data_IF_755010264774
#
_entry.id   IF_755010264774
#
_cell.length_a   1.000
_cell.length_b   1.000
_cell.length_c   1.000
_cell.angle_alpha   90.00
_cell.angle_beta   90.00
_cell.angle_gamma   90.00
#
_symmetry.space_group_name_H-M   'P 1'
#
loop_
_entity.id
_entity.type
_entity.pdbx_description
1 polymer ?
#
# COMPACT_ATOMS: atom_id res chain seq x y z
N UNK A 1 9.51 11.48 -3.48
CA UNK A 1 8.96 12.07 -4.98
C UNK A 1 9.02 13.13 -5.26
N UNK A 2 10.17 13.46 -6.14
CA UNK A 2 10.04 14.71 -6.64
C UNK A 2 8.96 14.81 -8.32
N UNK A 3 8.23 15.91 -7.80
CA UNK A 3 6.80 16.38 -8.25
C UNK A 3 6.75 16.60 -9.70
N UNK A 4 7.78 15.19 -10.28
CA UNK A 4 7.96 14.95 -11.83
C UNK A 4 6.72 14.28 -12.46
N UNK A 5 5.40 14.37 -12.53
CA UNK A 5 4.19 13.35 -12.62
C UNK A 5 4.43 12.77 -13.92
N UNK A 6 5.07 13.50 -15.25
CA UNK A 6 5.59 12.90 -16.67
C UNK A 6 6.28 12.43 -16.91
N UNK A 7 7.91 12.22 -16.38
CA UNK A 7 8.69 11.41 -16.11
C UNK A 7 8.68 10.20 -15.69
N UNK A 8 7.49 10.15 -14.36
CA UNK A 8 7.12 8.89 -13.85
C UNK A 8 6.13 8.14 -14.43
N UNK A 9 5.26 8.34 -15.19
CA UNK A 9 4.76 7.70 -16.13
C UNK A 9 4.91 6.63 -17.14
N UNK A 10 6.35 6.85 -17.83
CA UNK A 10 7.16 6.36 -18.39
C UNK A 10 8.08 5.49 -17.70
N UNK A 11 8.33 5.58 -17.04
CA UNK A 11 9.35 4.79 -15.51
C UNK A 11 8.09 3.47 -15.30
N UNK A 12 7.12 3.66 -14.94
CA UNK A 12 6.22 3.78 -14.00
C UNK A 12 5.48 2.40 -15.25
N UNK A 13 5.16 2.42 -16.57
CA UNK A 13 5.20 1.67 -17.81
C UNK A 13 5.69 0.22 -17.98
N UNK A 14 7.32 0.88 -17.89
CA UNK A 14 8.13 0.06 -18.29
C UNK A 14 8.17 -1.03 -17.23
N UNK A 15 8.53 0.08 -15.61
CA UNK A 15 8.16 -1.21 -14.39
C UNK A 15 7.00 -2.36 -14.73
N UNK A 16 6.04 -1.79 -14.90
CA UNK A 16 4.65 -2.30 -15.04
C UNK A 16 5.14 -3.65 -16.12
N UNK A 17 5.76 -3.23 -17.44
CA UNK A 17 5.81 -4.56 -18.41
C UNK A 17 6.50 -5.06 -17.84
N UNK A 18 7.93 -4.45 -16.94
CA UNK A 18 8.66 -5.70 -16.35
C UNK A 18 7.98 -7.14 -15.44
N UNK A 19 7.16 -6.13 -14.53
CA UNK A 19 6.73 -7.05 -13.75
C UNK A 19 5.54 -8.03 -14.39
N UNK A 20 4.72 -7.70 -15.47
CA UNK A 20 3.82 -8.92 -16.23
C UNK A 20 4.98 -9.95 -16.87
N UNK A 21 6.04 -9.90 -17.28
CA UNK A 21 7.23 -10.52 -18.07
C UNK A 21 7.48 -11.65 -16.52
N UNK A 22 7.77 -10.91 -15.35
CA UNK A 22 8.38 -11.79 -14.36
C UNK A 22 7.68 -12.53 -13.71
N UNK A 23 5.67 -12.36 -13.85
CA UNK A 23 4.70 -13.24 -13.20
C UNK A 23 4.39 -13.83 -14.33
N UNK A 24 4.93 -13.88 -15.48
CA UNK A 24 4.11 -14.80 -16.74
C UNK A 24 4.60 -16.21 -16.65
N UNK A 25 3.78 -17.31 -16.88
CA UNK A 25 4.34 -18.57 -17.41
C UNK A 25 5.41 -19.01 -17.58
N UNK A 26 6.77 -19.66 -16.88
CA UNK A 26 7.65 -19.72 -17.49
C UNK A 26 9.10 -19.09 -17.27
N UNK A 27 8.83 -18.06 -16.44
CA UNK A 27 9.54 -17.47 -16.36
C UNK A 27 10.15 -18.02 -14.40
N UNK A 28 11.76 -18.18 -14.23
CA UNK A 28 12.35 -19.45 -13.12
C UNK A 28 11.75 -18.60 -12.13
N UNK A 29 11.69 -19.40 -10.55
CA UNK A 29 11.52 -18.83 -9.87
C UNK A 29 12.67 -18.63 -8.92
N UNK A 30 12.19 -17.73 -7.66
CA UNK A 30 13.11 -16.52 -7.20
C UNK A 30 14.51 -17.69 -6.31
N UNK A 31 14.57 -18.91 -6.40
CA UNK A 31 15.00 -20.02 -5.54
C UNK A 31 16.00 -20.21 -6.62
N UNK A 32 15.50 -20.71 -8.46
CA UNK A 32 16.49 -20.86 -9.08
C UNK A 32 17.12 -19.91 -9.88
N UNK A 33 16.65 -18.55 -9.87
CA UNK A 33 17.43 -17.14 -9.91
C UNK A 33 18.11 -17.26 -9.60
N UNK A 34 18.52 -17.03 -8.08
CA UNK A 34 19.23 -16.79 -6.88
C UNK A 34 20.78 -17.92 -6.95
N UNK A 35 19.79 -19.60 -7.11
CA UNK A 35 21.17 -20.47 -7.20
C UNK A 35 21.53 -20.14 -8.79
N UNK A 36 21.62 -19.73 -9.67
CA UNK A 36 21.67 -19.30 -10.64
C UNK A 36 23.12 -18.36 -10.73
N UNK A 37 23.06 -17.51 -9.55
CA UNK A 37 24.21 -16.70 -9.41
C UNK A 37 25.48 -16.98 -9.17
N UNK A 38 26.49 -16.64 -10.09
CA UNK A 38 27.91 -17.08 -9.73
C UNK A 38 28.34 -16.23 -8.78
N UNK A 39 28.05 -15.63 -8.62
CA UNK A 39 29.02 -14.67 -7.39
C UNK A 39 28.13 -14.54 -6.17
N UNK A 40 28.73 -14.86 -4.90
CA UNK A 40 27.80 -14.32 -3.57
C UNK A 40 26.97 -13.08 -3.27
N UNK A 41 27.50 -12.76 -3.54
CA UNK A 41 27.38 -10.29 -4.31
C UNK A 41 25.65 -10.54 -4.78
N UNK A 42 25.48 -11.46 -5.70
CA UNK A 42 24.50 -11.66 -6.38
C UNK A 42 23.12 -12.08 -6.00
N UNK A 43 23.64 -13.30 -5.18
CA UNK A 43 22.23 -13.77 -4.44
C UNK A 43 21.84 -13.04 -3.88
N UNK A 44 21.76 -11.90 -3.41
CA UNK A 44 20.89 -11.04 -2.53
C UNK A 44 19.76 -10.60 -2.97
N UNK A 45 18.53 -11.08 -2.46
CA UNK A 45 17.19 -10.91 -2.62
C UNK A 45 16.45 -9.54 -1.90
N UNK A 46 16.34 -8.69 -2.23
CA UNK A 46 15.15 -7.17 -1.80
C UNK A 46 14.20 -8.00 -1.51
N UNK A 47 13.23 -8.58 -2.23
CA UNK A 47 11.78 -8.39 -1.95
C UNK A 47 11.54 -9.65 -3.08
N UNK A 48 10.65 -10.61 -2.60
CA UNK A 48 10.13 -11.95 -3.20
C UNK A 48 9.29 -10.93 -4.67
N UNK A 49 9.40 -12.00 -5.10
CA UNK A 49 8.59 -11.62 -6.92
C UNK A 49 7.07 -10.93 -6.51
N UNK A 50 6.25 -11.87 -6.17
CA UNK A 50 5.17 -11.27 -5.28
C UNK A 50 4.77 -9.92 -4.37
N UNK A 51 5.85 -9.66 -3.78
CA UNK A 51 6.25 -8.49 -2.59
C UNK A 51 6.39 -7.99 -4.14
N UNK A 52 7.28 -7.92 -4.38
CA UNK A 52 7.48 -6.86 -5.91
C UNK A 52 6.24 -6.47 -6.59
N UNK A 53 5.56 -7.29 -7.07
CA UNK A 53 4.39 -7.02 -7.21
C UNK A 53 3.15 -6.08 -6.69
N UNK A 54 3.11 -6.22 -5.93
CA UNK A 54 2.57 -5.32 -4.73
C UNK A 54 2.75 -4.19 -4.38
N UNK A 55 4.60 -4.11 -4.53
CA UNK A 55 5.15 -3.07 -4.48
C UNK A 55 4.79 -2.08 -6.11
N UNK A 56 4.85 -2.52 -7.27
CA UNK A 56 4.82 -1.72 -7.97
C UNK A 56 2.67 -1.17 -8.45
N UNK A 57 2.11 -1.67 -8.48
CA UNK A 57 0.77 -1.81 -7.68
C UNK A 57 0.73 -0.87 -6.85
N UNK A 58 1.14 -0.17 -5.75
CA UNK A 58 0.85 0.64 -4.46
C UNK A 58 1.62 2.05 -5.56
N UNK A 59 3.16 1.84 -5.89
CA UNK A 59 3.20 2.83 -6.58
C UNK A 59 2.45 3.55 -7.54
N UNK A 60 1.95 2.40 -8.89
CA UNK A 60 0.98 3.08 -9.52
C UNK A 60 -0.40 3.75 -8.77
N UNK A 61 -0.71 3.38 -7.88
CA UNK A 61 -1.78 3.81 -7.32
C UNK A 61 -1.29 5.21 -6.75
N UNK A 62 -0.55 5.35 -6.01
CA UNK A 62 -0.14 6.77 -5.86
C UNK A 62 0.36 7.62 -6.76
N UNK A 63 0.92 7.42 -7.98
CA UNK A 63 1.03 7.65 -9.03
C UNK A 63 -0.43 8.88 -9.42
N UNK A 64 -1.27 7.19 -9.44
CA UNK A 64 -2.63 7.79 -10.23
C UNK A 64 -3.37 8.90 -9.19
N UNK A 65 -3.50 8.81 -7.97
CA UNK A 65 -4.05 9.42 -7.61
C UNK A 65 -3.18 11.09 -7.18
N UNK A 66 -2.07 11.02 -7.57
CA UNK A 66 -1.20 12.36 -7.58
C UNK A 66 -1.58 12.84 -9.03
N UNK A 67 -1.64 12.45 -10.44
CA UNK A 67 -1.94 12.46 -11.62
C UNK A 67 -3.81 13.15 -11.64
N UNK A 68 -4.69 12.57 -10.31
CA UNK A 68 -6.00 12.87 -10.63
C UNK A 68 -6.69 11.43 -11.06
N UNK A 69 -6.28 10.48 -11.47
CA UNK A 69 -6.74 9.06 -12.58
C UNK A 69 -7.25 8.51 -11.17
N UNK A 70 -8.82 8.82 -10.34
CA UNK A 70 -9.12 7.95 -9.35
C UNK A 70 -9.36 6.80 -9.77
N UNK A 71 -9.92 6.48 -10.65
CA UNK A 71 -10.62 5.23 -11.20
C UNK A 71 -9.72 3.91 -11.57
N UNK A 72 -8.15 4.68 -12.21
CA UNK A 72 -7.17 3.96 -12.29
C UNK A 72 -6.45 4.01 -10.96
N UNK A 73 -6.39 4.66 -9.53
CA UNK A 73 -5.96 4.42 -8.76
C UNK A 73 -6.91 3.06 -8.08
N UNK A 74 -8.08 2.69 -7.91
CA UNK A 74 -8.82 2.55 -7.96
C UNK A 74 -8.88 1.04 -8.08
N UNK A 75 -8.45 0.71 -9.84
CA UNK A 75 -8.76 -0.21 -10.51
C UNK A 75 -7.31 -1.68 -9.88
N UNK A 76 -5.89 -0.68 -9.48
CA UNK A 76 -4.60 -0.96 -9.45
C UNK A 76 -5.01 -1.25 -7.49
N UNK A 77 -5.36 -0.45 -6.74
CA UNK A 77 -5.67 -1.17 -5.04
C UNK A 77 -6.17 -2.53 -5.34
N UNK A 78 -7.68 -2.46 -5.69
CA UNK A 78 -8.13 -4.05 -6.00
C UNK A 78 -7.55 -5.16 -6.87
N UNK A 79 -6.61 -4.56 -7.36
CA UNK A 79 -5.58 -6.14 -7.76
C UNK A 79 -4.43 -6.01 -6.73
N UNK A 80 -3.65 -4.67 -6.23
CA UNK A 80 -2.84 -5.25 -5.08
C UNK A 80 -3.23 -5.75 -3.65
N UNK A 81 -4.88 -5.62 -3.19
CA UNK A 81 -5.12 -6.08 -2.29
C UNK A 81 -5.79 -7.89 -2.66
N UNK A 82 -6.17 -7.93 -3.90
CA UNK A 82 -6.51 -9.37 -4.25
C UNK A 82 -5.40 -10.39 -4.05
N UNK A 83 -4.02 -9.56 -4.62
CA UNK A 83 -2.82 -10.16 -4.62
C UNK A 83 -2.25 -10.07 -3.04
N UNK A 84 -2.29 -9.62 -2.10
CA UNK A 84 -2.32 -9.97 -0.68
C UNK A 84 -3.10 -10.68 -0.24
N UNK A 85 -4.40 -11.00 -0.44
CA UNK A 85 -5.52 -11.99 0.18
C UNK A 85 -4.71 -13.32 -0.45
N UNK A 86 -4.11 -13.43 -1.72
CA UNK A 86 -3.91 -14.16 -2.22
C UNK A 86 -2.42 -14.82 -1.08
N UNK A 87 -1.40 -13.86 -1.25
CA UNK A 87 -0.53 -14.36 -0.43
C UNK A 87 -0.35 -14.95 1.39
N UNK A 88 -1.88 -14.11 1.94
CA UNK A 88 -2.58 -14.99 3.29
C UNK A 88 -2.95 -15.84 3.14
N UNK A 89 -3.67 -16.13 1.95
CA UNK A 89 -3.69 -17.88 2.26
C UNK A 89 -2.99 -18.55 2.20
N UNK A 90 -1.84 -18.34 1.19
CA UNK A 90 0.05 -19.10 1.25
C UNK A 90 0.62 -18.80 2.58
N UNK A 91 -0.43 -18.38 3.64
CA UNK A 91 0.28 -18.34 4.73
C UNK A 91 1.71 -17.25 5.10
N UNK A 92 1.62 -16.13 3.93
CA UNK A 92 2.69 -15.62 3.82
C UNK A 92 1.97 -14.28 5.24
N UNK A 93 3.02 -14.54 6.61
CA UNK A 93 3.08 -13.41 7.51
C UNK A 93 3.86 -12.59 7.58
N UNK A 94 4.71 -11.88 6.57
CA UNK A 94 5.45 -11.47 6.13
C UNK A 94 5.35 -9.64 7.03
N UNK A 95 6.01 -9.07 7.83
CA UNK A 95 5.42 -7.80 8.24
C UNK A 95 5.69 -6.90 7.22
N UNK A 96 6.20 -6.58 5.84
CA UNK A 96 5.90 -6.27 4.80
C UNK A 96 5.11 -6.03 4.00
N UNK A 97 4.78 -7.36 4.22
CA UNK A 97 3.05 -7.43 3.61
C UNK A 97 1.92 -6.70 4.06
N UNK A 98 1.68 -6.68 5.63
CA UNK A 98 1.06 -5.69 6.30
C UNK A 98 1.38 -4.54 6.26
N UNK A 99 2.50 -4.22 6.34
CA UNK A 99 2.75 -2.80 6.26
C UNK A 99 2.44 -2.09 4.54
N UNK A 100 2.26 -2.83 3.53
CA UNK A 100 1.51 -2.60 2.02
C UNK A 100 0.08 -2.65 2.09
N UNK A 101 -0.15 -3.14 3.39
CA UNK A 101 -1.68 -3.64 3.43
C UNK A 101 -1.90 -2.33 3.48
N UNK A 102 -1.98 -1.57 4.61
CA UNK A 102 -1.95 -0.41 5.45
C UNK A 102 -1.52 0.61 4.17
N UNK A 103 -1.08 0.82 3.92
CA UNK A 103 -0.74 2.00 2.71
C UNK A 103 -1.28 2.03 2.03
N UNK A 104 -1.81 0.55 1.02
CA UNK A 104 -3.09 0.40 0.15
C UNK A 104 -4.43 1.33 0.71
N UNK A 105 -4.56 0.32 1.94
CA UNK A 105 -6.03 1.17 2.76
C UNK A 105 -5.84 2.85 3.27
N UNK A 106 -4.39 3.37 3.29
CA UNK A 106 -4.50 4.90 3.72
C UNK A 106 -4.86 5.53 2.27
N UNK A 107 -4.24 5.16 0.78
CA UNK A 107 -4.88 5.16 -0.37
C UNK A 107 -5.81 5.60 -0.23
N UNK A 108 -6.38 3.90 -0.15
CA UNK A 108 -8.38 3.76 -0.57
C UNK A 108 -9.00 4.93 0.16
N UNK A 109 -8.59 5.00 1.72
CA UNK A 109 -9.80 5.90 2.40
C UNK A 109 -9.30 7.55 1.88
N UNK A 110 -8.11 7.78 1.34
CA UNK A 110 -7.90 9.26 0.35
C UNK A 110 -8.48 9.25 -0.77
N UNK A 111 -8.23 8.47 -1.39
CA UNK A 111 -9.19 7.95 -2.59
C UNK A 111 -11.08 8.17 -2.67
N UNK A 112 -11.43 7.53 -1.96
CA UNK A 112 -12.83 7.75 -1.69
C UNK A 112 -13.55 8.64 -1.22
N UNK A 113 -12.55 9.26 0.12
CA UNK A 113 -12.83 10.62 0.63
C UNK A 113 -12.90 12.30 -0.27
N UNK A 114 -12.03 11.84 -1.84
CA UNK A 114 -11.44 12.69 -2.70
C UNK A 114 -13.18 12.39 -3.55
N UNK A 115 -13.10 11.51 -3.55
CA UNK A 115 -14.59 10.76 -4.85
C UNK A 115 -16.13 10.93 -4.09
N UNK A 116 -16.02 11.52 -3.04
CA UNK A 116 -17.51 11.84 -2.07
C UNK A 116 -17.70 10.65 -1.39
N UNK A 117 -17.21 9.55 -1.57
CA UNK A 117 -17.62 7.65 -1.25
C UNK A 117 -17.71 7.87 0.13
N UNK A 118 -18.65 8.65 0.70
CA UNK A 118 -17.89 8.51 2.14
C UNK A 118 -18.36 6.83 3.13
N UNK A 119 -19.40 6.56 2.60
CA UNK A 119 -19.44 4.67 2.66
C UNK A 119 -18.73 3.93 2.72
N UNK A 120 -18.29 3.85 1.38
CA UNK A 120 -17.17 2.98 0.87
C UNK A 120 -15.48 3.40 2.12
N UNK A 121 -15.44 4.81 2.19
CA UNK A 121 -14.14 5.16 3.53
C UNK A 121 -14.37 4.76 4.24
N UNK A 122 -16.00 4.46 5.25
CA UNK A 122 -15.65 4.14 6.14
C UNK A 122 -15.24 2.85 6.36
N UNK A 123 -15.88 1.67 5.36
CA UNK A 123 -15.59 0.19 5.00
C UNK A 123 -13.65 0.33 5.35
N UNK A 124 -13.01 1.28 4.25
CA UNK A 124 -11.73 1.12 4.26
C UNK A 124 -11.12 1.44 5.68
N UNK A 125 -12.04 2.73 6.36
CA UNK A 125 -10.92 2.56 7.48
C UNK A 125 -11.00 1.39 8.92
N UNK A 126 -12.76 1.04 8.88
CA UNK A 126 -12.72 -0.11 9.43
C UNK A 126 -11.59 -1.26 8.92
N UNK A 127 -11.80 -1.44 7.72
CA UNK A 127 -10.41 -3.10 7.56
C UNK A 127 -9.26 -2.38 8.23
N UNK A 128 -8.46 -1.28 8.14
CA UNK A 128 -7.11 -0.75 9.09
C UNK A 128 -7.64 -1.48 10.33
N UNK A 129 -8.65 -0.45 10.82
CA UNK A 129 -8.57 -0.85 12.31
C UNK A 129 -8.38 -2.65 12.64
N UNK A 130 -9.28 -3.24 11.80
CA UNK A 130 -9.23 -4.52 12.20
C UNK A 130 -7.97 -5.38 12.19
N UNK A 131 -7.22 -4.57 11.04
CA UNK A 131 -5.79 -4.99 10.60
C UNK A 131 -4.75 -4.98 11.63
N UNK A 132 -5.16 -3.48 12.15
CA UNK A 132 -4.00 -3.10 13.40
C UNK A 132 -4.40 -3.93 14.78
N UNK A 133 -6.15 -4.48 14.59
CA UNK A 133 -6.22 -5.44 16.24
C UNK A 133 -5.85 -6.95 15.59
N UNK A 134 -5.62 -7.64 14.40
CA UNK A 134 -4.94 -8.38 14.34
C UNK A 134 -3.24 -8.94 14.07
N UNK A 135 -2.66 -7.34 14.10
CA UNK A 135 -1.47 -7.63 13.87
C UNK A 135 -0.50 -7.26 14.86
N UNK A 136 0.31 -7.64 14.83
CA UNK A 136 1.82 -7.22 15.71
C UNK A 136 1.69 -5.80 16.41
N UNK A 137 1.89 -5.87 17.53
CA UNK A 137 2.13 -4.59 18.09
C UNK A 137 3.19 -3.49 17.68
N UNK A 138 3.99 -4.27 17.41
CA UNK A 138 4.97 -3.45 16.10
C UNK A 138 4.61 -2.69 15.15
N UNK A 139 4.18 -3.16 14.05
CA UNK A 139 3.33 -2.65 12.92
C UNK A 139 1.97 -1.45 13.68
N UNK A 140 1.08 -1.67 14.89
CA UNK A 140 0.49 -0.60 15.14
C UNK A 140 1.33 0.29 15.59
N UNK A 141 2.30 0.71 16.68
CA UNK A 141 3.71 1.48 16.81
C UNK A 141 3.96 2.34 15.36
N UNK A 142 4.36 1.86 14.50
CA UNK A 142 4.77 2.19 13.23
C UNK A 142 3.85 2.92 12.83
N UNK A 143 2.63 2.41 12.25
CA UNK A 143 1.62 3.41 11.56
C UNK A 143 0.48 3.81 12.42
N UNK A 144 0.95 4.16 13.30
CA UNK A 144 -0.48 4.83 14.63
C UNK A 144 -0.42 5.89 14.21
N UNK A 145 0.63 6.88 14.04
CA UNK A 145 0.42 8.37 13.11
C UNK A 145 -0.69 8.26 11.60
N UNK A 146 -0.49 7.02 10.93
CA UNK A 146 -1.50 6.86 9.80
C UNK A 146 -2.42 6.75 10.39
N UNK A 147 -2.98 5.70 11.18
CA UNK A 147 -4.28 5.65 11.42
C UNK A 147 -5.03 6.48 11.98
N UNK A 148 -4.51 7.31 13.09
CA UNK A 148 -4.86 8.76 13.77
C UNK A 148 -4.70 9.73 12.63
N UNK A 149 -4.76 9.52 11.28
CA UNK A 149 -4.49 10.84 10.43
C UNK A 149 -5.95 10.53 9.78
N UNK A 150 -6.27 9.01 8.90
CA UNK A 150 -7.32 8.40 8.21
C UNK A 150 -8.31 8.68 9.29
N UNK A 151 -8.64 8.36 10.77
CA UNK A 151 -9.77 8.73 11.15
C UNK A 151 -9.71 10.84 10.86
N UNK A 152 -9.13 11.26 11.55
CA UNK A 152 -9.67 12.50 11.78
C UNK A 152 -9.65 12.95 10.55
N UNK A 153 -9.01 12.40 8.85
CA UNK A 153 -9.74 12.99 7.59
C UNK A 153 -11.24 12.51 7.26
N UNK A 154 -11.28 10.96 8.03
CA UNK A 154 -12.76 11.04 8.05
C UNK A 154 -13.52 11.43 8.96
N UNK A 155 -12.94 11.66 10.16
CA UNK A 155 -14.43 12.48 10.88
C UNK A 155 -14.62 13.74 10.08
N UNK A 156 -13.17 14.72 9.52
CA UNK A 156 -13.88 16.02 8.57
C UNK A 156 -14.46 15.83 7.52
N UNK A 157 -14.60 14.37 6.87
CA UNK A 157 -15.63 14.27 5.86
C UNK A 157 -16.85 14.14 6.71
N UNK A 158 -16.85 13.62 8.00
CA UNK A 158 -18.25 13.75 8.20
C UNK A 158 -18.80 15.00 8.83
N UNK A 159 -18.17 15.96 9.37
CA UNK A 159 -18.36 17.20 10.14
C UNK A 159 -18.24 17.48 11.10
N UNK A 160 -17.79 16.44 11.69
CA UNK A 160 -17.55 15.77 13.00
C UNK A 160 -15.83 16.94 13.33
N UNK A 161 -16.44 18.17 13.65
CA UNK A 161 -14.43 18.73 13.38
C UNK A 161 -13.83 18.53 15.39
N UNK A 162 -14.65 18.61 16.25
CA UNK A 162 -13.98 17.88 17.58
C UNK A 162 -13.31 16.98 17.53
N UNK A 163 -13.79 15.40 16.97
CA UNK A 163 -13.15 14.17 16.67
C UNK A 163 -12.03 14.33 15.82
N UNK A 164 -12.38 15.00 14.70
CA UNK A 164 -11.00 15.20 13.24
C UNK A 164 -9.96 16.22 14.62
N UNK A 165 -9.95 16.72 15.46
CA UNK A 165 -8.86 17.69 15.73
C UNK A 165 -8.44 16.77 16.76
N UNK A 166 -9.20 15.68 17.55
CA UNK A 166 -8.61 14.83 19.06
C UNK A 166 -7.51 14.07 17.79
N UNK A 167 -8.18 13.41 16.78
CA UNK A 167 -7.33 12.55 16.06
C UNK A 167 -6.25 12.79 15.17
N UNK A 168 -6.34 14.24 15.13
CA UNK A 168 -5.18 14.78 14.43
C UNK A 168 -4.28 15.52 15.47
N UNK A 169 -4.60 15.96 16.40
CA UNK A 169 -3.63 15.95 17.52
C UNK A 169 -2.67 14.90 17.78
N UNK A 170 -3.25 13.85 18.49
CA UNK A 170 -3.22 12.53 18.36
C UNK A 170 -2.03 11.55 17.46
N UNK A 171 -2.09 12.20 16.15
CA UNK A 171 -1.57 11.84 15.13
C UNK A 171 0.04 12.51 15.15
N UNK A 172 -0.07 13.94 15.27
CA UNK A 172 1.21 15.07 15.52
C UNK A 172 1.82 14.10 16.84
N UNK A 173 1.35 14.08 18.27
CA UNK A 173 2.19 13.10 19.22
C UNK A 173 2.70 12.23 19.06
N UNK A 174 2.12 11.23 18.24
CA UNK A 174 3.03 10.23 18.04
C UNK A 174 4.02 10.57 17.12
N UNK A 175 4.69 11.31 16.33
CA UNK A 175 5.32 11.68 15.46
C UNK A 175 6.77 12.45 16.40
N UNK A 176 6.12 12.86 17.38
CA UNK A 176 7.32 13.59 18.12
C UNK A 176 7.94 12.84 18.80
N UNK A 177 8.03 11.54 18.87
CA UNK A 177 8.61 10.56 19.50
C UNK A 177 8.91 9.44 18.74
#
# INVERSE_FOLDING_TARGET
MVGQVKSVKTVLKQLQQSIQTITSAGWPTDEEVLAASSHPADAFQWLSKDHLCILVYLVTVMHSMQAGYMDKAQKYTDKAVAQIDKLRTNFDTSPILSSFHVLLLEHTVQCRLVTGNKGGSMEAVSKLCHLFNKSSPRLLLRHRAQLHTMLGLYAMSMNCMQEAENQLNAALRVNMF
#
